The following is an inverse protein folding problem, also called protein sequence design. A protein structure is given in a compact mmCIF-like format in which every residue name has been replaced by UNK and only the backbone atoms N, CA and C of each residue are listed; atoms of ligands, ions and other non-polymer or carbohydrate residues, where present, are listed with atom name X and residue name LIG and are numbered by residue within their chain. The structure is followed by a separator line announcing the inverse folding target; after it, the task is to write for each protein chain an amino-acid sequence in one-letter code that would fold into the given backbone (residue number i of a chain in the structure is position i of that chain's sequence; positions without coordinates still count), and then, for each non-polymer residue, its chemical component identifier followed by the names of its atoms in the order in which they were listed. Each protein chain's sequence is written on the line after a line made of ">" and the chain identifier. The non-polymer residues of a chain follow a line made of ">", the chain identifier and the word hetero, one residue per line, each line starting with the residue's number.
data_IF_897951026351
#
_entry.id   IF_897951026351
#
_cell.length_a   1.000
_cell.length_b   1.000
_cell.length_c   1.000
_cell.angle_alpha   90.00
_cell.angle_beta   90.00
_cell.angle_gamma   90.00
#
_symmetry.space_group_name_H-M   'P 1'
#
loop_
_entity.id
_entity.type
_entity.pdbx_description
1 polymer ?
#
# COMPACT_ATOMS: atom_id res chain seq x y z
N UNK A 1 2.99 25.31 -0.01
CA UNK A 1 2.86 24.64 1.18
C UNK A 1 2.57 25.25 2.47
N UNK A 2 3.25 26.24 2.66
CA UNK A 2 2.82 27.07 4.14
C UNK A 2 3.15 26.82 4.92
N UNK A 3 3.94 25.66 5.28
CA UNK A 3 5.34 25.35 6.58
C UNK A 3 6.45 26.84 6.07
N UNK A 4 6.23 26.58 7.93
CA UNK A 4 7.62 27.81 7.97
C UNK A 4 8.59 26.53 8.98
N UNK A 5 9.86 26.73 8.39
CA UNK A 5 11.12 26.53 9.45
C UNK A 5 11.56 27.65 9.51
N UNK A 6 11.64 27.58 11.48
CA UNK A 6 12.54 28.98 11.92
C UNK A 6 14.07 28.61 12.05
N UNK A 7 14.19 27.28 12.15
CA UNK A 7 15.92 26.95 12.39
C UNK A 7 15.96 25.30 11.70
N UNK A 8 16.93 25.21 11.02
CA UNK A 8 17.53 24.50 10.17
C UNK A 8 18.32 23.62 11.11
N UNK A 9 18.75 24.32 11.99
CA UNK A 9 20.19 23.83 12.64
C UNK A 9 19.37 22.78 14.48
N UNK A 10 18.22 22.83 13.76
CA UNK A 10 17.29 21.79 15.24
C UNK A 10 17.38 21.04 14.39
N UNK A 11 17.35 20.03 13.34
CA UNK A 11 17.75 19.04 12.57
C UNK A 11 18.71 17.76 13.52
N UNK A 12 17.50 16.80 13.49
CA UNK A 12 18.38 15.73 14.48
C UNK A 12 18.40 14.55 13.42
N UNK A 13 19.78 14.71 13.11
CA UNK A 13 19.67 13.22 11.89
C UNK A 13 19.07 11.82 12.50
N UNK A 14 18.48 11.10 11.47
CA UNK A 14 17.30 10.30 12.21
C UNK A 14 18.43 8.68 12.14
N UNK A 15 19.44 9.01 11.36
CA UNK A 15 20.67 8.00 11.51
C UNK A 15 22.33 8.56 10.80
N UNK A 16 23.17 7.91 11.15
CA UNK A 16 24.48 8.39 11.12
C UNK A 16 25.46 7.59 10.17
N UNK A 17 24.88 7.39 8.89
CA UNK A 17 25.87 6.41 8.02
C UNK A 17 26.56 7.40 7.60
N UNK A 18 27.77 7.14 7.13
CA UNK A 18 28.80 7.79 6.45
C UNK A 18 28.61 7.57 4.96
N UNK A 19 29.52 7.97 3.83
CA UNK A 19 29.26 6.94 2.84
C UNK A 19 30.39 5.75 2.85
N UNK A 20 31.34 5.44 2.93
CA UNK A 20 32.03 4.38 3.10
C UNK A 20 31.37 3.70 4.11
N UNK A 21 30.84 3.98 5.27
CA UNK A 21 30.03 2.67 6.05
C UNK A 21 28.65 2.36 5.26
N UNK A 22 27.79 2.79 4.63
CA UNK A 22 26.84 3.06 3.80
C UNK A 22 26.72 1.44 2.93
N UNK A 23 28.27 2.14 2.05
CA UNK A 23 28.74 1.17 0.94
C UNK A 23 29.63 -0.44 1.88
N UNK A 24 29.88 0.06 2.90
CA UNK A 24 30.57 -1.58 3.20
C UNK A 24 29.58 -2.05 3.65
N UNK A 25 28.06 -1.53 4.29
CA UNK A 25 27.11 -2.29 4.72
C UNK A 25 26.21 -3.01 3.92
N UNK A 26 26.01 -1.97 2.68
CA UNK A 26 25.45 -2.39 1.76
C UNK A 26 25.57 -3.68 0.66
N UNK A 27 27.11 -3.33 0.23
CA UNK A 27 27.69 -4.93 -0.37
C UNK A 27 28.17 -5.78 0.17
N UNK A 28 27.88 -5.84 1.30
CA UNK A 28 28.10 -7.19 2.03
C UNK A 28 26.47 -7.89 2.46
N UNK A 29 25.20 -6.87 2.20
CA UNK A 29 24.29 -7.53 2.21
C UNK A 29 23.80 -8.18 0.66
N UNK A 30 23.73 -7.14 -0.38
CA UNK A 30 23.86 -7.40 -1.67
C UNK A 30 24.37 -8.58 -1.95
N UNK A 31 25.75 -9.20 -1.77
CA UNK A 31 26.82 -10.07 -2.21
C UNK A 31 25.80 -11.49 -1.34
N UNK A 32 25.61 -11.00 0.09
CA UNK A 32 24.72 -12.60 0.43
C UNK A 32 23.39 -12.88 -0.38
N UNK A 33 22.51 -11.63 -0.97
CA UNK A 33 21.50 -11.89 -1.45
C UNK A 33 21.59 -12.21 -2.75
N UNK A 34 21.99 -11.44 -3.78
CA UNK A 34 22.36 -11.98 -5.24
C UNK A 34 22.82 -13.91 -4.95
N UNK A 35 23.54 -14.20 -3.91
CA UNK A 35 24.06 -15.50 -3.82
C UNK A 35 23.16 -16.44 -3.36
N UNK A 36 22.09 -16.02 -2.80
CA UNK A 36 20.69 -16.68 -2.46
C UNK A 36 20.00 -16.64 -3.53
N UNK A 37 19.62 -15.61 -4.39
CA UNK A 37 18.73 -15.52 -5.67
C UNK A 37 19.41 -16.70 -6.43
N UNK A 38 20.51 -16.39 -7.11
CA UNK A 38 21.34 -17.38 -7.65
C UNK A 38 20.94 -18.77 -7.30
N UNK A 39 21.30 -19.11 -6.14
CA UNK A 39 21.15 -20.32 -5.40
C UNK A 39 19.28 -20.88 -5.91
N UNK A 40 18.78 -20.10 -5.49
CA UNK A 40 17.16 -20.03 -5.48
C UNK A 40 16.76 -20.63 -7.15
N UNK A 41 17.20 -19.97 -8.41
CA UNK A 41 17.35 -19.86 -9.89
C UNK A 41 18.10 -21.32 -10.33
N UNK A 42 19.24 -21.84 -9.34
CA UNK A 42 19.74 -22.85 -9.55
C UNK A 42 19.35 -24.01 -9.25
N UNK A 43 18.41 -23.87 -7.98
CA UNK A 43 18.08 -25.40 -7.74
C UNK A 43 16.11 -25.25 -8.08
N UNK A 44 15.82 -24.34 -8.60
CA UNK A 44 14.52 -24.88 -9.34
C UNK A 44 13.78 -24.47 -8.43
N UNK A 45 13.69 -22.95 -7.09
CA UNK A 45 13.29 -22.77 -5.75
C UNK A 45 11.72 -22.85 -5.86
N UNK A 46 11.53 -22.04 -7.50
CA UNK A 46 9.76 -21.95 -7.58
C UNK A 46 9.38 -23.08 -7.77
N UNK A 47 9.42 -24.36 -7.69
CA UNK A 47 8.77 -25.57 -7.51
C UNK A 47 8.74 -25.71 -5.90
N UNK A 48 9.32 -25.00 -4.94
CA UNK A 48 9.70 -25.35 -3.30
C UNK A 48 7.71 -24.57 -2.65
N UNK A 49 7.31 -23.28 -3.78
CA UNK A 49 6.35 -22.95 -3.03
C UNK A 49 5.42 -23.55 -2.81
N UNK A 50 4.45 -23.27 -1.78
CA UNK A 50 3.48 -24.06 -1.18
C UNK A 50 2.25 -24.29 -2.30
N UNK A 51 1.69 -23.49 -3.56
CA UNK A 51 0.86 -23.47 -4.57
C UNK A 51 1.04 -22.58 -5.56
N UNK A 52 0.97 -22.63 -6.45
CA UNK A 52 0.72 -21.68 -8.00
C UNK A 52 -0.34 -20.71 -7.81
N UNK A 53 -1.49 -20.83 -6.77
CA UNK A 53 -1.95 -19.72 -6.18
C UNK A 53 -1.27 -18.41 -5.62
N UNK A 54 0.00 -18.69 -5.02
CA UNK A 54 0.35 -18.14 -4.19
C UNK A 54 1.11 -16.78 -5.08
N UNK A 55 1.39 -17.10 -6.38
CA UNK A 55 1.91 -15.96 -7.31
C UNK A 55 1.26 -15.22 -7.90
N UNK A 56 0.00 -15.33 -7.58
CA UNK A 56 -0.56 -14.30 -8.21
C UNK A 56 -1.03 -12.79 -6.96
N UNK A 57 -0.18 -13.18 -5.47
CA UNK A 57 0.49 -12.24 -4.71
C UNK A 57 1.54 -11.72 -5.16
N UNK A 58 2.39 -12.63 -5.42
CA UNK A 58 3.61 -11.99 -6.63
C UNK A 58 3.42 -11.08 -7.88
N UNK A 59 2.92 -11.11 -7.90
CA UNK A 59 2.30 -10.68 -9.51
C UNK A 59 1.56 -9.35 -9.14
N UNK A 60 1.01 -8.95 -7.88
CA UNK A 60 0.20 -7.92 -7.78
C UNK A 60 1.96 -6.86 -6.84
N UNK A 61 2.58 -7.74 -6.00
CA UNK A 61 3.79 -7.08 -5.45
C UNK A 61 4.55 -6.28 -6.44
N UNK A 62 4.84 -7.32 -7.97
CA UNK A 62 5.63 -6.53 -8.93
C UNK A 62 5.04 -5.65 -9.70
N UNK A 63 3.81 -5.83 -9.76
CA UNK A 63 2.56 -4.69 -10.58
C UNK A 63 2.24 -3.52 -9.66
N UNK A 64 2.05 -3.49 -8.73
CA UNK A 64 1.59 -2.48 -7.96
C UNK A 64 2.46 -2.18 -6.89
N UNK A 65 3.13 -2.68 -6.62
CA UNK A 65 4.58 -2.10 -5.40
C UNK A 65 6.06 -1.67 -5.67
N UNK A 66 6.30 -2.85 -6.51
CA UNK A 66 7.52 -2.61 -7.27
C UNK A 66 8.03 -1.17 -8.13
N UNK A 67 6.82 -0.97 -9.20
CA UNK A 67 6.63 0.61 -9.67
C UNK A 67 6.70 2.10 -8.65
N UNK A 68 6.27 1.97 -7.08
CA UNK A 68 6.44 2.59 -6.23
C UNK A 68 7.89 2.70 -5.81
N UNK A 69 8.57 1.62 -5.48
CA UNK A 69 10.07 2.16 -5.10
C UNK A 69 10.59 2.72 -5.97
N UNK A 70 10.40 2.39 -7.33
CA UNK A 70 11.40 3.57 -8.49
C UNK A 70 10.46 4.77 -8.16
N UNK A 71 9.20 5.11 -8.09
CA UNK A 71 8.48 6.67 -7.93
C UNK A 71 8.81 6.76 -6.73
N UNK A 72 9.08 6.18 -5.56
CA UNK A 72 9.79 6.73 -4.53
C UNK A 72 11.34 7.31 -4.21
N UNK A 73 12.11 6.18 -5.12
CA UNK A 73 13.56 6.95 -5.79
C UNK A 73 13.12 8.05 -6.41
N UNK A 74 12.69 8.17 -7.10
CA UNK A 74 12.20 9.72 -7.92
C UNK A 74 12.00 10.92 -7.22
N UNK A 75 11.17 10.75 -6.26
CA UNK A 75 10.71 11.87 -5.47
C UNK A 75 11.57 12.42 -4.42
N UNK A 76 12.40 11.36 -3.38
CA UNK A 76 13.45 10.92 -2.71
C UNK A 76 14.65 11.98 -3.28
N UNK A 77 15.43 11.65 -4.94
CA UNK A 77 15.98 12.13 -5.16
C UNK A 77 15.70 13.80 -5.35
N UNK A 78 14.21 13.95 -5.91
CA UNK A 78 14.08 15.11 -6.12
C UNK A 78 14.01 16.11 -4.83
N UNK A 79 12.92 15.59 -3.24
CA UNK A 79 13.39 16.20 -2.60
C UNK A 79 14.28 16.54 -1.83
N UNK A 80 15.53 15.53 -1.81
CA UNK A 80 17.00 15.52 -1.15
C UNK A 80 17.61 16.86 -2.30
N UNK A 81 17.11 17.41 -3.26
CA UNK A 81 17.65 18.33 -3.98
C UNK A 81 16.90 19.63 -3.09
N UNK A 82 15.63 19.76 -2.96
CA UNK A 82 15.05 20.64 -2.20
C UNK A 82 15.00 21.77 -1.23
N UNK A 83 15.43 20.60 -0.15
CA UNK A 83 15.51 21.20 0.90
C UNK A 83 17.01 21.84 1.33
N UNK A 84 16.92 22.90 2.21
CA UNK A 84 18.11 24.08 2.53
C UNK A 84 18.44 23.60 3.51
N UNK A 85 18.01 22.34 4.37
CA UNK A 85 19.13 21.60 5.56
C UNK A 85 19.54 20.45 5.00
N UNK A 86 21.00 20.77 5.81
CA UNK A 86 22.10 19.94 4.50
C UNK A 86 21.34 18.20 5.52
N UNK A 87 21.56 18.05 6.67
CA UNK A 87 21.10 16.97 7.27
C UNK A 87 19.80 16.27 6.64
N UNK A 88 18.82 17.12 6.40
CA UNK A 88 17.47 16.50 5.46
C UNK A 88 17.96 16.43 4.35
N UNK A 89 18.97 17.04 3.51
CA UNK A 89 18.99 16.02 1.96
C UNK A 89 19.60 15.33 1.97
N UNK A 90 20.42 14.96 2.72
CA UNK A 90 21.44 13.69 2.91
C UNK A 90 20.50 12.53 3.61
N UNK A 91 19.93 12.43 4.61
CA UNK A 91 18.93 11.60 4.65
C UNK A 91 18.40 11.14 3.17
N UNK A 92 17.03 12.14 2.85
CA UNK A 92 16.62 12.17 1.71
C UNK A 92 17.62 11.17 0.77
N UNK A 93 18.75 11.64 0.32
CA UNK A 93 19.82 11.56 -0.69
C UNK A 93 19.92 9.50 -0.08
N UNK A 94 19.83 9.48 0.56
CA UNK A 94 20.32 7.79 1.34
C UNK A 94 19.00 7.31 1.18
N UNK A 95 17.57 7.66 1.29
CA UNK A 95 16.64 6.89 1.17
C UNK A 95 16.40 6.98 0.06
N UNK A 96 16.52 7.59 -0.61
CA UNK A 96 16.22 7.72 -2.81
C UNK A 96 17.24 6.26 -3.38
N UNK A 97 18.47 6.44 -2.79
CA UNK A 97 19.18 5.19 -3.34
C UNK A 97 19.27 3.68 -2.83
N UNK A 98 18.18 3.41 -2.11
CA UNK A 98 17.61 2.49 -0.97
C UNK A 98 16.10 2.17 -2.14
N UNK A 99 15.72 3.27 -2.10
CA UNK A 99 13.93 2.58 -2.93
C UNK A 99 14.85 2.19 -4.47
N UNK A 100 15.69 3.02 -5.00
CA UNK A 100 16.63 2.01 -6.54
C UNK A 100 17.11 0.74 -5.89
N UNK A 101 17.76 0.41 -5.05
CA UNK A 101 18.38 -0.71 -4.54
C UNK A 101 16.57 -1.73 -4.50
N UNK A 102 15.57 -1.25 -3.85
CA UNK A 102 14.52 -2.09 -4.05
C UNK A 102 14.13 -2.38 -5.03
N UNK A 103 13.61 -1.44 -5.68
CA UNK A 103 12.73 -1.92 -7.20
C UNK A 103 14.00 -2.60 -7.67
N UNK A 104 15.75 -2.73 -7.63
CA UNK A 104 16.11 -3.55 -8.29
C UNK A 104 15.93 -4.69 -8.29
N UNK A 105 16.64 -4.89 -6.87
CA UNK A 105 16.35 -6.56 -6.00
C UNK A 105 14.90 -6.94 -6.03
N UNK A 106 13.77 -6.38 -6.32
CA UNK A 106 12.16 -6.54 -6.28
C UNK A 106 12.61 -7.11 -7.73
N UNK A 107 13.04 -6.43 -9.10
CA UNK A 107 12.67 -7.02 -10.58
C UNK A 107 13.79 -8.44 -10.31
N UNK A 108 14.77 -8.82 -9.62
CA UNK A 108 15.90 -9.43 -10.13
C UNK A 108 14.98 -10.71 -9.32
N UNK A 109 14.38 -10.61 -7.67
CA UNK A 109 13.68 -11.64 -6.91
C UNK A 109 12.83 -12.06 -7.78
N UNK A 110 12.03 -11.50 -8.56
CA UNK A 110 10.86 -11.94 -9.64
C UNK A 110 10.98 -12.51 -10.95
N UNK A 111 12.60 -11.95 -11.18
CA UNK A 111 12.64 -12.52 -12.47
C UNK A 111 13.02 -13.63 -12.85
N UNK A 112 12.92 -14.80 -11.73
CA UNK A 112 12.89 -16.51 -12.21
C UNK A 112 11.65 -16.63 -12.65
N UNK A 113 10.84 -16.41 -11.24
CA UNK A 113 9.30 -16.48 -11.60
C UNK A 113 8.87 -16.13 -13.06
N UNK A 114 9.01 -15.05 -13.81
CA UNK A 114 9.02 -14.49 -14.86
C UNK A 114 9.04 -15.69 -15.86
N UNK A 115 10.41 -16.44 -15.68
CA UNK A 115 10.57 -17.50 -16.86
C UNK A 115 9.24 -18.44 -17.08
N UNK A 116 8.55 -18.63 -16.01
CA UNK A 116 7.97 -19.99 -15.47
C UNK A 116 6.04 -19.70 -15.39
N UNK A 117 6.23 -18.57 -15.10
CA UNK A 117 4.51 -18.04 -14.97
C UNK A 117 4.33 -17.20 -15.53
N UNK A 118 3.14 -16.58 -15.52
CA UNK A 118 1.96 -15.78 -16.59
C UNK A 118 1.88 -14.51 -15.85
N UNK A 119 1.72 -13.44 -16.31
CA UNK A 119 1.47 -12.09 -15.73
C UNK A 119 2.45 -11.35 -14.85
N UNK A 120 3.34 -11.76 -15.10
CA UNK A 120 5.29 -11.11 -14.85
C UNK A 120 5.94 -10.38 -16.21
N UNK A 121 5.43 -10.17 -17.37
CA UNK A 121 6.32 -10.20 -18.58
C UNK A 121 5.96 -8.38 -19.01
N UNK A 122 5.51 -8.24 -18.13
CA UNK A 122 5.18 -6.22 -18.76
C UNK A 122 4.78 -5.48 -17.55
N UNK A 123 5.30 -5.62 -16.78
CA UNK A 123 4.92 -4.98 -15.23
C UNK A 123 4.90 -3.50 -14.95
N UNK A 124 5.66 -3.06 -15.40
CA UNK A 124 6.35 -1.51 -15.47
C UNK A 124 4.61 -0.80 -16.68
N UNK A 125 4.96 -1.27 -17.87
CA UNK A 125 4.08 -1.40 -19.12
C UNK A 125 2.55 -1.49 -18.33
N UNK A 126 2.08 -2.66 -17.33
CA UNK A 126 0.73 -2.36 -16.97
C UNK A 126 0.32 -1.58 -15.89
N UNK A 127 1.56 -1.30 -15.20
CA UNK A 127 1.42 0.14 -13.87
C UNK A 127 0.72 1.32 -14.65
N UNK A 128 1.05 1.20 -15.86
CA UNK A 128 0.71 2.95 -16.11
C UNK A 128 -0.93 2.97 -16.68
N UNK A 129 -1.35 1.53 -17.39
CA UNK A 129 -2.49 1.22 -17.89
C UNK A 129 -3.66 0.33 -17.51
N UNK A 130 -3.34 -0.65 -16.20
CA UNK A 130 -4.41 -1.31 -15.72
C UNK A 130 -5.10 -0.79 -14.88
N UNK A 131 -6.34 -1.17 -15.06
CA UNK A 131 -7.71 -0.04 -14.31
C UNK A 131 -7.34 -0.28 -12.96
N UNK A 132 -6.56 -1.33 -12.24
CA UNK A 132 -6.81 -1.45 -10.94
C UNK A 132 -5.14 -0.65 -10.43
N UNK A 133 -4.02 -0.56 -11.05
CA UNK A 133 -2.86 0.19 -10.89
C UNK A 133 -2.86 1.23 -10.88
N UNK A 134 -3.95 1.87 -11.51
CA UNK A 134 -4.47 3.14 -10.94
C UNK A 134 -4.56 3.90 -9.79
N UNK A 135 -4.80 2.86 -8.73
CA UNK A 135 -4.53 2.90 -7.24
C UNK A 135 -3.43 3.20 -6.97
N UNK A 136 -2.68 2.66 -7.17
CA UNK A 136 -0.93 2.72 -6.54
C UNK A 136 -0.36 3.86 -7.13
N UNK A 137 -0.81 3.79 -8.67
CA UNK A 137 -0.41 4.91 -9.52
C UNK A 137 -0.68 6.01 -9.38
N UNK A 138 -1.89 6.45 -9.08
CA UNK A 138 -2.57 7.86 -8.39
C UNK A 138 -1.96 8.54 -6.95
N UNK A 139 -1.43 6.97 -5.71
CA UNK A 139 -1.33 7.56 -4.57
C UNK A 139 -0.04 8.24 -4.60
N UNK A 140 0.98 7.85 -5.21
CA UNK A 140 2.53 8.31 -5.72
C UNK A 140 2.69 9.43 -6.77
N UNK A 141 1.93 9.26 -7.35
CA UNK A 141 1.24 10.39 -8.48
C UNK A 141 0.84 11.62 -7.88
N UNK A 142 0.13 11.79 -6.85
CA UNK A 142 -0.22 12.78 -5.67
C UNK A 142 0.68 13.50 -4.92
N UNK A 143 1.37 12.05 -4.08
CA UNK A 143 2.90 12.84 -3.41
C UNK A 143 3.42 13.51 -4.26
N UNK A 144 4.09 12.70 -5.60
CA UNK A 144 5.33 13.55 -5.84
C UNK A 144 4.81 14.91 -6.53
N UNK A 145 3.65 15.00 -7.03
CA UNK A 145 3.31 16.24 -8.10
C UNK A 145 2.66 17.53 -6.20
N UNK A 146 2.91 16.79 -5.31
CA UNK A 146 3.22 17.56 -3.74
C UNK A 146 4.39 18.60 -4.01
N UNK A 147 4.37 19.46 -2.93
CA UNK A 147 5.63 20.12 -2.52
C UNK A 147 6.29 19.47 -1.41
N UNK A 148 7.86 19.62 -1.39
CA UNK A 148 8.19 18.96 -0.87
C UNK A 148 8.25 18.36 0.71
N UNK A 149 7.85 19.35 1.39
CA UNK A 149 7.07 18.85 2.63
C UNK A 149 5.58 17.71 3.21
N UNK A 150 5.09 18.20 2.15
CA UNK A 150 3.76 16.93 1.54
C UNK A 150 4.48 15.93 1.19
N UNK A 151 5.30 15.68 0.56
CA UNK A 151 5.96 14.40 0.02
C UNK A 151 6.56 13.86 0.98
N UNK A 152 7.47 14.16 2.15
CA UNK A 152 7.96 13.66 3.62
C UNK A 152 6.38 13.05 4.18
N UNK A 153 6.00 14.24 4.40
CA UNK A 153 4.47 13.84 5.33
C UNK A 153 3.48 12.04 4.97
N UNK A 154 3.76 12.28 3.28
CA UNK A 154 2.57 11.95 2.79
C UNK A 154 3.82 10.28 2.55
N UNK A 155 5.03 10.39 2.33
CA UNK A 155 5.81 8.75 1.99
C UNK A 155 6.27 8.46 3.28
N UNK A 156 7.45 9.36 4.31
CA UNK A 156 8.15 8.82 5.13
C UNK A 156 7.41 8.99 6.67
N UNK A 157 6.76 9.56 6.42
CA UNK A 157 5.70 9.81 7.76
C UNK A 157 3.90 8.61 7.52
N UNK A 158 3.50 9.07 6.70
CA UNK A 158 2.36 8.45 6.47
C UNK A 158 2.28 6.37 6.13
N UNK A 159 3.12 6.58 5.00
CA UNK A 159 3.29 5.83 4.15
C UNK A 159 4.47 4.43 5.15
N UNK A 160 5.82 4.96 5.28
CA UNK A 160 7.08 4.22 5.92
C UNK A 160 7.12 3.99 7.51
N UNK A 161 6.53 5.30 8.33
CA UNK A 161 6.01 5.23 9.43
C UNK A 161 4.86 4.00 10.16
N UNK A 162 3.71 4.91 9.37
CA UNK A 162 2.29 4.57 10.11
C UNK A 162 1.87 3.45 9.64
N UNK A 163 1.96 3.23 8.64
CA UNK A 163 1.37 1.94 7.68
C UNK A 163 2.05 1.07 7.42
N UNK A 164 3.21 1.49 7.00
CA UNK A 164 4.65 0.27 6.30
C UNK A 164 4.58 -1.32 7.11
N UNK A 165 4.24 -1.24 8.13
CA UNK A 165 4.03 -2.83 8.97
C UNK A 165 3.15 -3.59 8.15
N UNK A 166 1.85 -2.68 7.79
CA UNK A 166 0.99 -3.04 7.23
C UNK A 166 0.45 -3.76 5.30
N UNK A 167 2.29 -3.02 4.80
CA UNK A 167 2.34 -3.58 3.34
C UNK A 167 3.48 -4.55 4.08
N UNK A 168 4.54 -4.27 4.68
CA UNK A 168 5.73 -5.55 4.35
C UNK A 168 5.43 -6.83 5.16
N UNK A 169 4.55 -6.92 6.39
CA UNK A 169 4.84 -7.92 6.87
C UNK A 169 3.64 -8.72 6.49
N UNK A 170 2.78 -8.46 5.56
CA UNK A 170 1.95 -9.17 4.95
C UNK A 170 2.71 -9.97 3.92
N UNK A 171 3.10 -9.30 2.97
CA UNK A 171 4.45 -9.62 1.65
C UNK A 171 5.37 -10.77 2.08
N UNK A 172 6.03 -9.88 2.79
CA UNK A 172 7.46 -10.97 3.72
C UNK A 172 6.78 -11.83 4.57
N UNK A 173 6.19 -11.94 5.49
CA UNK A 173 5.88 -13.33 6.02
C UNK A 173 4.90 -14.43 5.62
N UNK A 174 4.31 -13.66 4.10
CA UNK A 174 3.73 -14.52 3.40
C UNK A 174 4.26 -15.60 2.43
N UNK A 175 5.12 -14.93 2.18
CA UNK A 175 6.51 -15.48 1.67
C UNK A 175 7.43 -16.49 2.41
N UNK A 176 7.55 -16.05 3.44
CA UNK A 176 8.25 -17.43 4.72
C UNK A 176 7.35 -18.69 4.77
N UNK A 177 6.14 -18.06 4.81
CA UNK A 177 5.02 -19.25 5.27
C UNK A 177 4.53 -20.14 3.97
N UNK A 178 4.64 -19.78 2.67
CA UNK A 178 4.65 -19.85 1.55
C UNK A 178 6.00 -20.41 0.47
N UNK A 179 6.81 -20.67 1.20
CA UNK A 179 8.02 -21.63 0.40
C UNK A 179 9.04 -20.70 -0.30
N UNK A 180 8.71 -19.24 -0.40
CA UNK A 180 9.40 -18.47 -1.81
C UNK A 180 10.17 -17.56 -0.98
N UNK A 181 11.41 -18.62 -0.77
CA UNK A 181 12.81 -17.82 -0.44
C UNK A 181 13.19 -16.94 -0.82
N UNK A 182 13.27 -16.63 -2.26
CA UNK A 182 13.71 -15.20 -2.42
C UNK A 182 12.84 -13.88 -2.37
N UNK A 183 11.34 -14.27 -2.11
CA UNK A 183 10.93 -12.43 -1.61
C UNK A 183 11.04 -12.12 0.04
N UNK A 184 11.18 -13.54 0.71
CA UNK A 184 11.93 -13.47 2.05
C UNK A 184 13.02 -12.94 2.26
N UNK A 185 14.09 -13.15 1.39
CA UNK A 185 15.78 -13.08 1.69
C UNK A 185 15.67 -11.88 1.03
N UNK A 186 15.06 -11.17 0.19
CA UNK A 186 14.72 -9.78 -0.13
C UNK A 186 14.16 -8.89 1.38
N UNK A 187 12.96 -9.52 1.88
CA UNK A 187 12.73 -8.93 3.10
C UNK A 187 13.51 -8.66 4.02
N UNK A 188 14.35 -9.84 4.20
CA UNK A 188 15.60 -9.55 5.17
C UNK A 188 16.59 -8.43 5.40
N UNK A 189 16.61 -8.83 3.91
CA UNK A 189 17.70 -7.69 3.37
C UNK A 189 17.12 -6.65 3.32
N UNK A 190 15.98 -5.88 3.06
CA UNK A 190 15.34 -4.91 2.95
C UNK A 190 15.23 -4.26 4.74
N UNK A 191 14.83 -4.98 5.65
CA UNK A 191 14.63 -4.69 6.79
C UNK A 191 15.64 -3.45 7.59
N UNK A 192 16.97 -3.46 7.49
CA UNK A 192 17.78 -2.49 8.06
C UNK A 192 17.82 -1.14 7.72
N UNK A 193 17.15 -1.12 5.90
CA UNK A 193 16.82 0.01 5.31
C UNK A 193 15.55 0.79 5.74
N UNK A 194 14.57 0.06 5.90
CA UNK A 194 13.17 0.51 6.79
C UNK A 194 13.40 0.70 7.72
N UNK A 195 14.33 0.27 8.92
CA UNK A 195 14.72 0.51 9.91
C UNK A 195 14.82 2.55 9.73
N UNK A 196 15.75 2.47 8.78
CA UNK A 196 16.13 4.56 8.55
C UNK A 196 15.25 4.86 8.10
N UNK A 197 14.05 4.49 7.07
CA UNK A 197 12.84 5.11 7.00
C UNK A 197 12.37 5.08 8.00
N UNK A 198 11.50 4.45 8.78
CA UNK A 198 10.87 4.57 9.44
C UNK A 198 11.25 6.24 10.70
N UNK A 199 12.76 5.59 11.01
CA UNK A 199 13.40 6.55 11.87
C UNK A 199 13.22 7.94 11.21
N UNK A 200 13.12 8.02 9.89
CA UNK A 200 13.30 9.41 9.00
C UNK A 200 11.60 10.16 9.53
N UNK A 201 10.55 8.87 8.53
CA UNK A 201 9.37 9.71 8.94
C UNK A 201 9.05 9.96 10.65
N UNK A 202 9.45 9.41 11.36
CA UNK A 202 9.45 9.89 12.91
C UNK A 202 9.90 11.55 13.05
N UNK A 203 11.09 11.59 12.57
CA UNK A 203 12.25 13.06 12.64
C UNK A 203 11.52 13.74 11.70
N UNK A 204 11.20 13.46 10.71
CA UNK A 204 10.09 14.73 9.99
C UNK A 204 9.35 15.52 10.54
N UNK A 205 8.20 14.42 10.93
CA UNK A 205 6.92 14.87 11.70
C UNK A 205 7.23 15.69 12.83
N UNK A 206 8.34 15.23 13.98
CA UNK A 206 8.39 16.01 15.13
C UNK A 206 9.07 17.19 14.77
N UNK A 207 10.49 17.00 13.88
CA UNK A 207 11.24 18.49 13.71
C UNK A 207 9.76 19.32 12.62
N UNK A 208 9.04 18.74 11.89
CA UNK A 208 7.72 20.03 11.37
C UNK A 208 7.03 20.41 12.50
N UNK A 209 6.53 19.92 13.43
CA UNK A 209 5.97 20.14 14.80
C UNK A 209 6.50 21.20 15.89
N UNK A 210 7.60 21.00 15.50
CA UNK A 210 8.16 21.97 17.03
C UNK A 210 8.94 22.93 16.17
N UNK A 211 9.10 23.15 14.61
CA UNK A 211 9.16 24.19 14.28
C UNK A 211 8.27 25.37 14.10
N UNK A 212 7.35 25.48 13.80
CA UNK A 212 6.17 26.80 13.94
C UNK A 212 4.93 26.32 14.51
N UNK A 213 3.94 26.57 15.02
CA UNK A 213 2.85 26.38 15.91
C UNK A 213 2.08 26.35 14.33
N UNK A 214 1.97 27.36 13.35
CA UNK A 214 1.38 27.17 12.16
C UNK A 214 1.48 25.91 11.12
N UNK A 215 2.31 25.26 11.25
CA UNK A 215 2.26 23.75 10.90
C UNK A 215 1.64 22.73 11.13
N UNK A 216 1.33 23.01 12.27
CA UNK A 216 0.24 22.19 13.43
C UNK A 216 -1.47 21.67 12.36
N UNK A 217 -2.04 22.64 12.20
CA UNK A 217 -3.08 22.56 11.34
C UNK A 217 -2.64 22.07 10.09
N UNK A 218 -1.73 22.53 9.12
CA UNK A 218 -1.21 21.99 7.70
C UNK A 218 -0.83 20.59 7.94
N UNK A 219 -0.26 19.92 8.84
CA UNK A 219 -0.06 19.09 8.91
C UNK A 219 -0.82 17.98 9.52
N UNK A 220 -1.74 18.35 10.37
CA UNK A 220 -2.67 17.37 10.82
C UNK A 220 -3.68 17.12 9.71
N UNK A 221 -4.12 18.11 8.85
CA UNK A 221 -4.51 18.02 7.76
C UNK A 221 -4.11 17.14 6.15
N UNK A 222 -2.70 17.02 6.33
CA UNK A 222 -1.91 16.11 5.53
C UNK A 222 -2.06 14.33 5.77
N UNK A 223 -1.98 14.43 7.42
CA UNK A 223 -1.96 13.54 8.39
C UNK A 223 -3.51 12.92 7.60
N UNK A 224 -4.48 13.31 7.85
CA UNK A 224 -6.27 12.76 8.00
C UNK A 224 -6.08 12.15 6.20
N UNK A 225 -5.27 13.66 4.96
CA UNK A 225 -5.03 13.05 3.80
C UNK A 225 -4.13 11.54 3.80
N UNK A 226 -2.81 11.62 4.13
CA UNK A 226 -2.67 10.47 3.44
C UNK A 226 -2.86 9.05 4.53
N UNK A 227 -3.25 9.34 5.88
CA UNK A 227 -3.65 8.12 6.55
C UNK A 227 -5.49 7.59 4.98
N UNK A 228 -5.81 8.34 4.58
CA UNK A 228 -7.31 7.88 4.16
C UNK A 228 -6.61 7.58 2.79
N UNK A 229 -5.57 7.82 2.12
CA UNK A 229 -5.55 7.42 0.82
C UNK A 229 -4.34 6.11 0.82
N UNK A 230 -3.99 6.00 1.74
CA UNK A 230 -2.72 4.93 2.30
C UNK A 230 -3.47 4.03 2.67
N UNK A 231 -5.12 3.80 4.09
CA UNK A 231 -6.06 2.92 3.76
C UNK A 231 -6.64 2.13 2.22
N UNK A 232 -6.90 3.11 1.74
CA UNK A 232 -7.91 3.25 0.48
C UNK A 232 -6.45 2.29 -0.43
N UNK A 233 -5.29 2.72 -0.24
CA UNK A 233 -4.38 1.73 -0.76
C UNK A 233 -3.95 0.39 -0.73
N UNK A 234 -4.16 0.32 0.85
CA UNK A 234 -4.27 -1.33 1.57
C UNK A 234 -4.84 -1.95 1.53
N UNK A 235 -6.06 -1.83 0.57
CA UNK A 235 -7.17 -2.96 0.66
C UNK A 235 -7.06 -3.93 -0.56
N UNK A 236 -5.59 -3.45 -1.17
CA UNK A 236 -5.07 -4.71 -1.89
C UNK A 236 -4.57 -5.56 -1.26
N UNK A 237 -3.98 -4.77 -0.24
CA UNK A 237 -2.99 -5.81 0.47
C UNK A 237 -4.09 -6.75 1.37
N UNK A 238 -5.02 -6.31 2.12
CA UNK A 238 -5.87 -7.00 2.78
C UNK A 238 -6.67 -8.18 2.22
N UNK A 239 -7.21 -7.74 0.93
CA UNK A 239 -7.35 -8.93 -0.11
C UNK A 239 -5.95 -10.03 -0.32
N UNK A 240 -5.14 -9.45 -0.62
CA UNK A 240 -3.64 -10.38 -0.84
C UNK A 240 -3.80 -11.31 0.39
N UNK A 241 -3.67 -11.13 1.45
CA UNK A 241 -3.13 -11.66 2.66
C UNK A 241 -3.96 -12.73 3.15
N UNK A 242 -5.44 -12.41 2.64
CA UNK A 242 -6.50 -13.24 3.20
C UNK A 242 -6.92 -13.96 1.97
N UNK A 243 -6.81 -13.92 1.05
CA UNK A 243 -7.56 -15.04 0.15
C UNK A 243 -6.31 -15.30 -1.49
N UNK A 244 -5.29 -14.40 -1.12
CA UNK A 244 -4.15 -15.12 -2.22
C UNK A 244 -2.77 -15.89 -1.39
N UNK A 245 -3.16 -16.06 -0.37
CA UNK A 245 -1.81 -16.72 0.73
C UNK A 245 -2.43 -17.93 0.86
N UNK A 246 -1.90 -19.26 0.21
CA UNK A 246 -2.58 -20.51 0.39
C UNK A 246 -2.25 -20.82 1.90
N UNK A 247 -1.43 -20.86 2.21
CA UNK A 247 -0.75 -20.86 3.88
C UNK A 247 -1.00 -19.51 4.59
N UNK A 248 -1.74 -19.40 5.19
CA UNK A 248 -2.40 -17.99 6.00
C UNK A 248 -1.11 -17.90 6.95
N UNK A 249 -1.29 -16.39 7.10
CA UNK A 249 -0.26 -15.68 8.74
C UNK A 249 -0.90 -15.48 9.61
N UNK A 250 -1.91 -14.23 9.37
CA UNK A 250 -2.79 -13.82 10.07
C UNK A 250 -4.32 -13.23 9.16
N UNK A 251 -4.72 -12.85 9.82
CA UNK A 251 -6.21 -12.45 8.68
C UNK A 251 -5.67 -10.76 8.61
N UNK A 252 -6.31 -9.66 7.59
CA UNK A 252 -6.42 -8.45 7.47
C UNK A 252 -6.67 -7.39 9.17
N UNK A 253 -7.94 -8.28 9.58
CA UNK A 253 -8.26 -7.52 10.87
C UNK A 253 -7.34 -7.70 11.83
N UNK A 254 -6.62 -8.60 12.13
CA UNK A 254 -5.44 -9.17 13.20
C UNK A 254 -4.44 -8.05 12.86
N UNK A 255 -3.76 -8.21 11.13
CA UNK A 255 -2.73 -6.93 11.43
C UNK A 255 -3.48 -5.34 11.09
N UNK A 256 -4.40 -5.15 10.87
CA UNK A 256 -4.71 -3.75 11.38
C UNK A 256 -4.89 -3.12 12.85
N UNK A 257 -5.29 -4.07 13.69
CA UNK A 257 -5.69 -4.09 15.13
C UNK A 257 -4.36 -4.36 15.76
N UNK A 258 -2.91 -4.90 15.16
CA UNK A 258 -1.86 -4.71 15.73
C UNK A 258 -1.21 -3.56 15.30
N UNK A 259 -0.89 -3.35 13.91
CA UNK A 259 0.00 -2.66 13.40
C UNK A 259 -0.64 -1.23 12.97
N UNK A 260 -2.13 -0.96 13.40
CA UNK A 260 -2.30 0.44 13.38
C UNK A 260 -3.40 0.82 14.72
N UNK A 261 -4.26 -0.05 15.04
CA UNK A 261 -5.02 0.60 16.56
C UNK A 261 -3.94 0.58 17.49
N UNK A 262 -3.24 -0.74 17.62
CA UNK A 262 -1.93 -0.27 18.95
C UNK A 262 -0.83 0.16 18.67
N UNK A 263 -0.41 -0.19 17.78
CA UNK A 263 0.79 0.68 17.26
C UNK A 263 0.80 2.25 17.03
N UNK A 264 0.03 2.69 16.21
CA UNK A 264 -0.73 3.94 15.54
C UNK A 264 -1.00 4.41 16.68
N UNK A 265 -1.98 3.91 17.60
CA UNK A 265 -2.36 4.30 18.89
C UNK A 265 -1.77 4.86 19.69
N UNK A 266 -0.33 4.17 19.78
CA UNK A 266 0.59 4.80 20.99
C UNK A 266 0.97 5.63 20.22
N UNK A 267 1.51 6.00 19.02
CA UNK A 267 2.01 6.97 18.59
C UNK A 267 1.35 8.17 18.20
N UNK A 268 -0.32 8.22 17.91
CA UNK A 268 -0.68 9.32 18.08
C UNK A 268 -1.46 9.74 19.57
N UNK A 269 -1.32 9.29 20.26
CA UNK A 269 -0.87 9.57 21.58
C UNK A 269 0.04 10.46 22.39
N UNK A 270 1.78 9.58 21.70
CA UNK A 270 2.50 10.75 21.77
C UNK A 270 2.81 11.79 21.36
N UNK A 271 1.82 12.03 19.58
CA UNK A 271 1.84 13.27 19.06
C UNK A 271 0.76 13.97 19.93
N UNK A 272 0.21 13.84 20.36
CA UNK A 272 -0.99 14.46 21.19
C UNK A 272 -0.06 15.89 21.65
N UNK A 273 0.87 15.34 22.33
CA UNK A 273 1.93 17.18 23.07
C UNK A 273 2.15 17.71 22.29
N UNK A 274 2.06 17.88 20.66
CA UNK A 274 2.55 18.52 19.74
C UNK A 274 0.83 19.15 19.06
N UNK A 275 -0.39 18.53 19.82
CA UNK A 275 -1.77 19.06 19.19
C UNK A 275 -2.22 18.15 17.73
N UNK A 276 -1.63 17.09 17.66
CA UNK A 276 -1.90 15.72 16.68
C UNK A 276 -3.03 15.52 17.04
N UNK A 277 -4.16 15.30 16.46
CA UNK A 277 -4.80 13.90 16.89
C UNK A 277 -4.98 12.85 15.90
N UNK A 278 -5.66 11.68 16.25
CA UNK A 278 -5.89 10.72 15.36
C UNK A 278 -6.53 10.83 13.97
N UNK A 279 -6.10 10.30 12.69
CA UNK A 279 -6.71 10.89 11.76
C UNK A 279 -7.89 10.57 11.53
N UNK A 280 -8.67 11.68 10.82
CA UNK A 280 -9.95 11.68 10.05
C UNK A 280 -10.17 10.40 9.86
N UNK A 281 -11.29 9.77 10.10
CA UNK A 281 -12.44 8.60 9.66
C UNK A 281 -11.61 7.60 10.44
N UNK A 282 -10.76 7.63 11.15
CA UNK A 282 -9.79 6.31 11.53
C UNK A 282 -10.83 5.41 12.08
N UNK A 283 -12.02 5.55 13.12
CA UNK A 283 -12.78 4.64 13.38
C UNK A 283 -13.58 3.89 12.40
N UNK A 284 -13.82 4.81 11.27
CA UNK A 284 -14.57 3.87 9.96
C UNK A 284 -13.85 2.59 9.96
N UNK A 285 -12.07 3.02 9.27
CA UNK A 285 -11.65 1.95 9.10
C UNK A 285 -11.19 0.88 10.04
N UNK A 286 -11.17 1.21 11.33
CA UNK A 286 -11.84 0.34 12.34
C UNK A 286 -12.57 -0.28 12.73
N UNK A 287 -13.56 -0.17 11.23
CA UNK A 287 -14.97 -1.14 11.22
C UNK A 287 -15.13 -1.60 9.52
N UNK A 288 -14.01 -1.24 8.89
CA UNK A 288 -13.52 -1.74 7.71
C UNK A 288 -12.74 -2.91 7.49
N UNK A 289 -11.83 -2.86 8.97
CA UNK A 289 -11.30 -4.08 8.49
C UNK A 289 -12.22 -5.48 8.32
N UNK A 290 -13.25 -5.11 8.85
CA UNK A 290 -14.15 -6.84 9.10
C UNK A 290 -14.64 -7.08 7.40
N UNK A 291 -14.58 -6.04 6.84
CA UNK A 291 -15.37 -6.05 5.03
C UNK A 291 -14.37 -5.97 3.88
N UNK A 292 -13.05 -4.97 4.34
CA UNK A 292 -12.35 -4.51 3.20
C UNK A 292 -11.84 -5.91 2.30
N UNK A 293 -10.95 -6.65 3.00
CA UNK A 293 -10.62 -7.58 1.93
C UNK A 293 -11.49 -8.89 1.23
N UNK A 294 -12.48 -9.05 1.93
CA UNK A 294 -13.86 -9.66 1.64
C UNK A 294 -14.20 -8.84 0.17
N UNK A 295 -14.57 -7.49 0.36
CA UNK A 295 -15.11 -6.83 -0.91
C UNK A 295 -14.09 -6.44 -2.02
N UNK A 296 -12.77 -6.12 -1.65
CA UNK A 296 -12.00 -6.00 -2.69
C UNK A 296 -11.70 -7.54 -3.25
N UNK A 297 -11.53 -8.57 -2.73
CA UNK A 297 -11.63 -9.91 -3.41
C UNK A 297 -12.54 -9.88 -4.48
N UNK A 298 -13.78 -10.05 -3.91
CA UNK A 298 -14.81 -9.70 -4.45
C UNK A 298 -14.83 -9.08 -5.71
N UNK A 299 -14.43 -7.71 -5.68
CA UNK A 299 -14.34 -6.98 -6.80
C UNK A 299 -13.51 -7.60 -7.78
N UNK A 300 -12.30 -8.25 -7.90
CA UNK A 300 -11.30 -8.74 -8.65
C UNK A 300 -11.99 -10.11 -8.99
N UNK A 301 -12.89 -10.71 -8.11
CA UNK A 301 -12.98 -11.90 -8.50
C UNK A 301 -13.84 -11.69 -10.03
N UNK A 302 -14.99 -10.59 -9.63
CA UNK A 302 -16.03 -10.12 -11.25
C UNK A 302 -15.32 -9.27 -11.99
N UNK A 303 -14.13 -8.76 -11.80
CA UNK A 303 -13.39 -8.14 -12.82
C UNK A 303 -12.57 -9.12 -13.17
N UNK A 304 -11.92 -10.35 -13.01
CA UNK A 304 -11.00 -11.20 -13.30
C UNK A 304 -10.26 -11.10 -14.20
N UNK A 305 -11.12 -11.29 -15.58
CA UNK A 305 -10.81 -10.86 -16.86
C UNK A 305 -10.09 -9.95 -17.32
N UNK A 306 -9.59 -8.65 -16.49
CA UNK A 306 -9.42 -7.55 -17.06
C UNK A 306 -8.21 -7.30 -16.07
N UNK A 307 -7.46 -7.93 -15.03
CA UNK A 307 -6.43 -8.04 -14.14
C UNK A 307 -5.55 -8.52 -14.34
N UNK A 308 -4.05 -8.45 -14.19
CA UNK A 308 -2.85 -9.09 -14.34
C UNK A 308 -2.42 -10.25 -13.47
N UNK A 309 -3.34 -11.12 -12.95
CA UNK A 309 -3.76 -12.47 -12.09
C UNK A 309 -4.88 -12.94 -12.28
N UNK A 310 -5.00 -13.78 -11.23
CA UNK A 310 -5.99 -15.32 -11.60
C UNK A 310 -6.82 -14.68 -10.53
N UNK A 311 -7.94 -14.99 -10.71
CA UNK A 311 -9.05 -15.06 -8.98
C UNK A 311 -9.37 -16.49 -9.03
N UNK A 312 -9.73 -16.79 -7.40
CA UNK A 312 -11.11 -18.31 -7.48
C UNK A 312 -11.88 -18.26 -6.74
N UNK A 313 -12.27 -18.94 -6.48
CA UNK A 313 -13.01 -19.44 -5.19
C UNK A 313 -12.70 -20.00 -4.10
N UNK A 314 -12.39 -19.76 -2.98
CA UNK A 314 -11.69 -20.00 -1.98
C UNK A 314 -12.26 -21.71 -1.40
N UNK A 315 -11.52 -22.68 -1.22
CA UNK A 315 -11.56 -23.79 -0.57
C UNK A 315 -12.58 -23.63 0.45
N UNK A 316 -13.06 -24.81 0.91
CA UNK A 316 -14.22 -24.76 2.08
C UNK A 316 -12.93 -24.69 3.72
N UNK A 317 -12.32 -25.06 3.78
CA UNK A 317 -11.23 -25.01 4.32
C UNK A 317 -10.83 -23.30 4.55
N UNK A 318 -10.49 -22.83 3.29
CA UNK A 318 -10.18 -20.89 3.40
C UNK A 318 -11.51 -20.22 4.04
N UNK A 319 -12.45 -20.91 3.64
CA UNK A 319 -13.92 -20.31 3.81
C UNK A 319 -13.97 -20.66 5.41
N UNK A 320 -13.95 -21.44 6.22
CA UNK A 320 -13.90 -21.93 7.38
C UNK A 320 -12.73 -21.25 8.33
N UNK A 321 -12.01 -20.87 7.64
CA UNK A 321 -10.80 -20.01 8.26
C UNK A 321 -11.29 -18.27 8.13
N UNK A 322 -12.06 -18.37 7.16
CA UNK A 322 -12.22 -16.63 6.87
C UNK A 322 -13.99 -16.75 7.96
N UNK A 323 -14.78 -17.35 8.19
CA UNK A 323 -15.70 -17.38 9.37
C UNK A 323 -14.95 -17.42 10.96
N UNK A 324 -13.85 -18.36 10.87
CA UNK A 324 -13.33 -17.95 12.18
C UNK A 324 -12.40 -16.53 12.95
N UNK A 325 -11.75 -16.04 11.48
CA UNK A 325 -11.39 -14.86 11.75
C UNK A 325 -12.23 -13.50 11.84
N UNK A 326 -13.64 -13.48 10.80
CA UNK A 326 -14.29 -12.88 10.35
C UNK A 326 -15.76 -13.31 11.42
N UNK A 327 -15.82 -13.63 12.80
CA UNK A 327 -17.02 -14.24 13.07
C UNK A 327 -18.62 -13.30 13.15
N UNK A 328 -18.29 -12.33 13.30
CA UNK A 328 -19.54 -11.23 13.28
C UNK A 328 -20.04 -10.80 11.40
N UNK A 329 -19.12 -11.02 10.82
CA UNK A 329 -19.63 -10.35 9.34
C UNK A 329 -19.70 -11.03 8.64
N UNK A 330 -18.63 -12.21 8.18
CA UNK A 330 -18.26 -13.45 7.00
C UNK A 330 -19.28 -14.12 6.80
N UNK A 331 -19.93 -15.14 7.75
CA UNK A 331 -20.89 -16.07 7.81
C UNK A 331 -22.69 -15.12 7.12
N UNK A 332 -22.31 -14.12 7.79
CA UNK A 332 -23.39 -12.73 6.95
C UNK A 332 -24.03 -12.69 5.91
N UNK A 333 -22.82 -12.03 5.59
CA UNK A 333 -22.46 -11.00 4.08
C UNK A 333 -21.56 -11.59 2.89
N UNK A 334 -20.81 -12.52 3.22
CA UNK A 334 -19.55 -12.88 2.47
C UNK A 334 -19.81 -14.17 1.97
N UNK A 335 -20.07 -15.31 2.79
CA UNK A 335 -19.66 -16.49 2.82
C UNK A 335 -21.35 -17.18 1.88
N UNK A 336 -22.71 -16.36 2.05
CA UNK A 336 -23.63 -16.22 0.78
C UNK A 336 -23.29 -16.06 -0.49
N UNK A 337 -22.12 -15.46 -0.77
CA UNK A 337 -21.52 -14.75 -1.99
C UNK A 337 -21.24 -15.98 -2.80
N UNK A 338 -19.78 -16.59 -1.64
CA UNK A 338 -19.28 -17.72 -2.37
C UNK A 338 -20.17 -19.27 -2.71
N UNK A 339 -21.02 -19.34 -1.72
CA UNK A 339 -21.88 -20.54 -1.87
C UNK A 339 -22.48 -19.72 -3.17
N UNK A 340 -23.37 -19.17 -3.69
CA UNK A 340 -23.31 -18.70 -4.99
C UNK A 340 -22.82 -18.97 -6.09
N UNK A 341 -21.51 -18.50 -5.74
CA UNK A 341 -20.64 -18.35 -6.88
C UNK A 341 -20.41 -20.15 -7.30
N UNK A 342 -20.29 -20.49 -5.93
CA UNK A 342 -19.82 -22.63 -6.24
C UNK A 342 -20.81 -22.69 -7.19
N UNK A 343 -22.39 -22.63 -7.00
CA UNK A 343 -22.92 -23.07 -6.96
C UNK A 343 -22.98 -22.69 -9.20
N UNK A 344 -23.43 -21.61 -9.20
CA UNK A 344 -22.51 -20.92 -10.67
C UNK A 344 -22.06 -21.54 -11.54
N UNK A 345 -20.45 -21.75 -10.70
CA UNK A 345 -19.63 -22.51 -11.14
C UNK A 345 -19.70 -23.56 -11.75
N UNK A 346 -20.32 -24.36 -11.09
CA UNK A 346 -20.34 -25.96 -11.26
C UNK A 346 -21.75 -26.19 -12.44
N UNK A 347 -22.33 -24.73 -12.34
CA UNK A 347 -23.35 -24.97 -13.35
C UNK A 347 -22.76 -24.31 -14.99
N UNK A 348 -21.40 -23.99 -15.20
CA UNK A 348 -20.29 -23.59 -16.14
C UNK A 348 -20.77 -22.03 -16.40
N UNK A 349 -21.41 -21.54 -15.60
CA UNK A 349 -22.01 -20.06 -15.81
C UNK A 349 -21.11 -19.22 -14.57
N UNK A 350 -19.66 -19.32 -14.04
CA UNK A 350 -18.49 -18.49 -13.55
C UNK A 350 -18.89 -16.94 -13.69
N UNK A 351 -18.96 -16.03 -13.22
CA UNK A 351 -20.05 -14.61 -12.85
C UNK A 351 -18.58 -14.14 -13.26
N UNK A 352 -18.75 -13.04 -14.31
CA UNK A 352 -18.20 -12.10 -14.38
C UNK A 352 -19.22 -10.94 -14.92
N UNK A 353 -18.39 -9.57 -14.32
CA UNK A 353 -19.38 -8.76 -14.53
C UNK A 353 -18.92 -7.84 -15.90
N UNK A 354 -20.37 -7.74 -16.12
CA UNK A 354 -20.33 -6.98 -17.97
C UNK A 354 -20.39 -5.76 -17.86
N UNK A 355 -20.94 -5.29 -16.85
CA UNK A 355 -20.44 -3.21 -17.16
C UNK A 355 -19.14 -2.99 -16.36
N UNK A 356 -18.60 -1.97 -17.20
CA UNK A 356 -17.30 -1.20 -15.94
C UNK A 356 -17.73 -0.56 -14.76
N UNK A 357 -16.96 -0.70 -13.78
CA UNK A 357 -17.38 -0.15 -12.52
C UNK A 357 -17.31 1.18 -12.59
N UNK A 358 -18.43 1.80 -11.94
CA UNK A 358 -17.87 3.54 -11.47
C UNK A 358 -16.74 3.65 -10.43
N UNK A 359 -15.95 4.48 -10.95
CA UNK A 359 -14.71 4.80 -10.11
C UNK A 359 -14.43 6.09 -9.18
N UNK A 360 -13.65 5.73 -7.97
CA UNK A 360 -13.89 7.11 -6.76
C UNK A 360 -12.96 8.09 -7.63
N UNK A 361 -12.87 9.47 -7.92
CA UNK A 361 -12.15 10.37 -8.46
C UNK A 361 -10.96 10.49 -8.01
N UNK A 362 -10.67 10.17 -5.80
CA UNK A 362 -9.87 10.08 -5.83
C UNK A 362 -8.95 9.36 -5.50
N UNK A 363 -9.36 8.01 -4.87
CA UNK A 363 -8.03 6.97 -4.63
C UNK A 363 -8.17 6.10 -6.19
N UNK A 364 -9.72 6.19 -6.96
CA UNK A 364 -9.79 5.38 -8.22
C UNK A 364 -10.01 3.57 -8.00
N UNK A 365 -10.34 3.35 -6.73
CA UNK A 365 -10.87 2.24 -6.29
C UNK A 365 -12.24 2.16 -6.86
N UNK A 366 -12.96 1.04 -7.76
CA UNK A 366 -14.03 0.43 -7.83
C UNK A 366 -15.17 1.34 -6.51
N UNK A 367 -16.29 1.68 -7.02
CA UNK A 367 -17.25 2.47 -5.72
C UNK A 367 -18.05 0.90 -4.86
N UNK A 368 -17.55 0.20 -4.44
CA UNK A 368 -18.01 -0.83 -3.82
C UNK A 368 -17.88 -1.22 -2.62
N UNK A 369 -17.35 -0.35 -1.93
CA UNK A 369 -17.24 -0.11 -0.26
C UNK A 369 -18.40 0.48 0.56
N UNK A 370 -18.83 -0.20 1.33
CA UNK A 370 -19.98 -0.29 1.93
C UNK A 370 -20.41 0.64 2.98
N UNK A 371 -21.56 1.16 3.82
CA UNK A 371 -22.22 2.07 4.81
C UNK A 371 -20.98 0.60 5.67
N UNK A 372 -20.55 1.48 6.88
CA UNK A 372 -20.10 0.62 8.06
C UNK A 372 -21.46 0.55 8.83
N UNK A 373 -22.48 1.35 9.17
CA UNK A 373 -23.41 1.01 9.47
C UNK A 373 -24.54 0.19 9.06
N UNK A 374 -24.72 -0.32 7.79
CA UNK A 374 -25.41 -1.03 7.11
C UNK A 374 -24.10 -1.73 5.51
N UNK A 375 -23.77 -2.93 6.01
CA UNK A 375 -22.85 -3.39 5.46
C UNK A 375 -23.18 -3.75 4.47
N UNK A 376 -24.68 -3.97 3.78
CA UNK A 376 -25.08 -4.23 2.48
C UNK A 376 -25.59 -3.43 1.40
N UNK A 377 -25.52 -1.80 1.70
CA UNK A 377 -25.83 -0.75 1.12
C UNK A 377 -24.31 -0.61 0.60
N UNK A 378 -24.55 -0.33 -0.66
CA UNK A 378 -23.03 0.28 -1.21
C UNK A 378 -23.26 2.07 -1.03
N UNK A 379 -22.43 3.00 -0.80
CA UNK A 379 -22.69 4.05 -0.84
C UNK A 379 -21.52 5.35 -1.87
N UNK A 380 -21.82 6.26 -1.80
CA UNK A 380 -20.87 7.22 -2.93
C UNK A 380 -21.36 8.18 -2.51
N UNK A 381 -20.47 8.99 -2.57
CA UNK A 381 -20.92 10.36 -2.19
C UNK A 381 -20.48 11.45 -4.04
N UNK A 382 -21.15 12.35 -3.73
CA UNK A 382 -21.00 13.55 -5.17
C UNK A 382 -20.67 14.84 -4.82
N UNK A 383 -19.92 15.37 -5.36
CA UNK A 383 -19.55 17.04 -5.26
C UNK A 383 -19.84 17.11 -6.48
N UNK A 384 -20.04 18.83 -6.68
CA UNK A 384 -20.41 19.63 -8.13
C UNK A 384 -19.24 20.30 -8.09
N UNK A 385 -18.60 21.07 -9.16
CA UNK A 385 -17.27 21.98 -9.26
C UNK A 385 -17.25 22.17 -10.29
N UNK A 386 -17.19 23.83 -10.69
CA UNK A 386 -17.16 24.27 -12.31
C UNK A 386 -18.25 23.22 -12.84
N UNK A 387 -19.83 23.29 -12.38
CA UNK A 387 -20.85 22.33 -13.43
C UNK A 387 -20.48 20.93 -13.71
N UNK A 388 -19.68 20.40 -13.12
CA UNK A 388 -18.91 19.16 -13.25
C UNK A 388 -19.60 18.69 -12.05
N UNK A 389 -19.98 17.11 -12.44
CA UNK A 389 -20.11 15.91 -10.92
C UNK A 389 -18.89 15.17 -11.08
N UNK A 390 -18.55 15.03 -10.18
CA UNK A 390 -17.56 13.95 -9.50
C UNK A 390 -18.06 13.48 -8.02
N UNK A 391 -17.46 11.60 -8.50
CA UNK A 391 -18.01 10.75 -7.38
C UNK A 391 -16.91 10.76 -6.34
N UNK A 392 -17.47 10.00 -5.42
CA UNK A 392 -16.34 9.71 -4.46
C UNK A 392 -16.93 8.06 -3.93
N UNK A 393 -15.88 7.19 -2.90
CA UNK A 393 -16.53 6.38 -2.38
C UNK A 393 -16.38 6.45 -1.02
N UNK A 394 -15.96 7.66 -0.08
CA UNK A 394 -16.20 7.44 0.99
C UNK A 394 -15.79 9.17 1.49
N UNK A 395 -16.55 9.57 2.54
CA UNK A 395 -16.57 11.28 3.14
C UNK A 395 -14.95 11.41 3.43
N UNK A 396 -14.20 10.64 3.44
CA UNK A 396 -13.15 10.66 3.40
C UNK A 396 -12.10 11.28 1.66
N UNK A 397 -12.86 10.56 0.72
CA UNK A 397 -12.22 10.63 -0.67
C UNK A 397 -13.13 11.80 -1.03
N UNK A 398 -14.36 12.58 -0.53
CA UNK A 398 -15.07 13.36 -0.70
C UNK A 398 -14.13 14.39 -0.17
N UNK A 399 -13.57 14.91 1.09
CA UNK A 399 -13.31 15.72 1.80
C UNK A 399 -11.74 16.03 1.00
N UNK A 400 -11.14 15.01 0.27
CA UNK A 400 -9.64 15.02 -0.10
C UNK A 400 -9.79 16.12 -1.35
N UNK A 401 -11.15 15.95 -2.35
CA UNK A 401 -11.70 16.33 -3.43
C UNK A 401 -11.89 17.77 -3.02
N UNK A 402 -12.97 17.81 -2.06
CA UNK A 402 -13.22 19.23 -1.79
C UNK A 402 -12.50 20.53 -1.42
N UNK A 403 -11.18 19.86 -1.17
CA UNK A 403 -10.21 20.39 -0.10
C UNK A 403 -9.10 20.78 -1.47
N UNK A 404 -8.63 19.88 -2.70
CA UNK A 404 -7.83 20.50 -3.73
C UNK A 404 -8.51 19.79 -4.60
N UNK A 405 -9.89 20.08 -5.26
CA UNK A 405 -10.10 19.67 -6.52
C UNK A 405 -9.75 20.05 -7.93
N UNK A 406 -8.97 21.35 -7.77
CA UNK A 406 -8.50 21.74 -9.34
C UNK A 406 -7.07 20.33 -9.27
N UNK A 407 -7.00 19.66 -8.41
CA UNK A 407 -5.68 18.81 -8.61
C UNK A 407 -6.41 17.35 -8.99
N UNK A 408 -7.47 16.84 -8.53
CA UNK A 408 -8.44 15.26 -8.73
C UNK A 408 -9.11 15.76 -10.13
N UNK A 409 -9.17 16.99 -10.65
CA UNK A 409 -10.25 16.49 -11.77
C UNK A 409 -9.23 16.07 -12.60
N UNK A 410 -7.97 16.01 -12.61
CA UNK A 410 -7.03 15.36 -13.64
C UNK A 410 -6.81 14.24 -13.77
N UNK A 411 -7.25 13.65 -12.75
CA UNK A 411 -7.05 12.34 -12.65
C UNK A 411 -7.59 11.69 -13.66
N UNK A 412 -6.81 10.41 -14.52
CA UNK A 412 -6.51 10.29 -15.31
C UNK A 412 -7.48 8.58 -14.86
N UNK A 413 -8.74 8.60 -15.21
CA UNK A 413 -9.52 7.51 -14.52
C UNK A 413 -9.88 6.05 -15.32
N UNK A 414 -9.48 4.89 -15.46
CA UNK A 414 -9.09 3.99 -16.40
C UNK A 414 -10.34 3.77 -17.46
N UNK A 415 -11.62 3.72 -16.77
CA UNK A 415 -12.95 3.26 -17.01
C UNK A 415 -13.69 4.58 -17.84
N UNK A 416 -13.34 5.72 -17.38
CA UNK A 416 -13.59 6.73 -18.58
C UNK A 416 -12.80 7.30 -19.69
N UNK A 417 -11.20 6.19 -19.74
CA UNK A 417 -9.89 6.62 -20.79
C UNK A 417 -10.74 5.74 -22.00
#
# INVERSE_FOLDING_TARGET
>A
EGIKITDWSKWEDPFRLTMDAYWKYQAEKEKKLYAIFDAFAQNNGQMNISDPRYLNAIKVFLTAVTPLEYQAYQGYSHVGRQFSGIGARIACQMQSIDELRHVQTQVHAMSHYNKFFNGFQDWSHMHDRVWYLSVPKSFFEDARAAGPFEFLLAISFSFEYVLTNLLFVPFMSGAAYNGDMATVTFGFSSQSDEARHMTLGLEVIKFLLEQHEDNVPIVQQWIDKWFWRGTRLLSVVGMMMDYMLPNKVMSWKEAWEVYFEQAGGALFKDLARYGIRMPKYSEVIEKEKEHISHQAWWIFYNFGHAAGFHTWIPSDEELDWLSAKYPDTFDKYYRPRWEMAKKMEAEGKRFYSSGLPQLCQVCQVPMTFTDMEKPDEITYRQSQYKGERYHTCSDGCRDIFEHGPEKYIQAWLPVHQ
#
